data_IF_284538966338
#
_entry.id   IF_284538966338
#
_cell.length_a   1.000
_cell.length_b   1.000
_cell.length_c   1.000
_cell.angle_alpha   90.00
_cell.angle_beta   90.00
_cell.angle_gamma   90.00
#
_symmetry.space_group_name_H-M   'P 1'
#
loop_
_entity.id
_entity.type
_entity.pdbx_description
1 polymer ?
#
# COMPACT_ATOMS: atom_id res chain seq x y z
N UNK A 1 -31.41 58.43 -4.41
CA UNK A 1 -29.86 58.67 -4.50
C UNK A 1 -28.91 57.96 -4.06
N UNK A 2 -28.38 56.74 -4.77
CA UNK A 2 -27.13 55.79 -3.69
C UNK A 2 -25.35 56.19 -4.31
N UNK A 3 -24.71 56.15 -3.62
CA UNK A 3 -23.20 56.66 -4.47
C UNK A 3 -22.59 55.72 -5.23
N UNK A 4 -21.91 56.43 -5.86
CA UNK A 4 -21.02 55.40 -7.19
C UNK A 4 -19.56 54.52 -6.87
N UNK A 5 -19.77 53.47 -7.94
CA UNK A 5 -19.16 52.65 -7.50
C UNK A 5 -17.40 52.71 -8.07
N UNK A 6 -16.47 52.30 -7.37
CA UNK A 6 -14.69 52.24 -6.92
C UNK A 6 -14.58 51.46 -8.46
N UNK A 7 -13.90 52.11 -9.52
CA UNK A 7 -13.05 51.34 -10.68
C UNK A 7 -11.64 51.31 -10.34
N UNK A 8 -10.91 50.53 -10.07
CA UNK A 8 -9.45 50.25 -9.94
C UNK A 8 -8.79 49.22 -10.91
N UNK A 9 -8.23 49.98 -11.84
CA UNK A 9 -6.85 49.97 -12.48
C UNK A 9 -6.18 48.60 -13.00
N UNK A 10 -6.68 47.90 -14.37
CA UNK A 10 -5.97 47.11 -14.62
C UNK A 10 -4.18 47.64 -15.06
N UNK A 11 -2.57 47.06 -14.60
CA UNK A 11 -1.14 47.54 -14.84
C UNK A 11 -1.06 46.16 -15.88
N UNK A 12 -0.22 47.02 -16.83
CA UNK A 12 0.29 46.27 -18.01
C UNK A 12 1.66 45.99 -17.97
N UNK A 13 2.35 45.10 -18.22
CA UNK A 13 3.59 44.80 -19.36
C UNK A 13 5.44 45.33 -18.47
N UNK A 14 6.01 44.97 -19.02
CA UNK A 14 6.16 44.10 -19.98
C UNK A 14 7.15 42.37 -20.52
N UNK A 15 7.78 41.97 -21.18
CA UNK A 15 8.47 40.96 -22.04
C UNK A 15 9.97 41.72 -22.47
N UNK A 16 11.07 40.68 -21.98
CA UNK A 16 12.17 40.79 -22.24
C UNK A 16 13.07 39.45 -22.19
N UNK A 17 13.40 39.02 -23.17
CA UNK A 17 14.53 37.71 -22.58
C UNK A 17 15.86 38.42 -23.69
N UNK A 18 17.24 38.04 -23.75
CA UNK A 18 17.97 37.04 -23.01
C UNK A 18 19.79 37.75 -23.10
N UNK A 19 20.82 36.72 -22.27
CA UNK A 19 21.48 36.73 -22.94
C UNK A 19 22.31 35.96 -21.61
N UNK A 20 24.21 35.20 -22.25
CA UNK A 20 25.20 34.68 -22.03
C UNK A 20 25.23 33.69 -21.39
N UNK A 21 25.69 32.46 -21.82
CA UNK A 21 27.01 31.41 -21.74
C UNK A 21 27.98 31.73 -20.63
N UNK A 22 28.28 31.00 -19.93
CA UNK A 22 29.21 30.40 -19.40
C UNK A 22 29.30 29.10 -18.86
N UNK A 23 29.98 28.67 -19.23
CA UNK A 23 30.49 26.97 -18.69
C UNK A 23 31.77 27.45 -18.05
N UNK A 24 32.54 26.62 -16.85
CA UNK A 24 34.11 26.65 -17.02
C UNK A 24 34.66 24.66 -16.64
N UNK A 25 35.35 24.13 -17.76
CA UNK A 25 36.35 23.40 -17.66
C UNK A 25 36.36 22.18 -16.70
N UNK A 26 36.47 21.09 -17.10
CA UNK A 26 37.78 19.94 -16.29
C UNK A 26 38.34 19.74 -15.44
N UNK A 27 38.40 18.15 -15.13
CA UNK A 27 39.29 17.75 -13.69
C UNK A 27 40.84 17.79 -14.02
N UNK A 28 40.81 17.07 -12.93
CA UNK A 28 41.99 16.06 -12.59
C UNK A 28 41.91 14.83 -11.70
N UNK A 29 42.70 13.83 -12.26
CA UNK A 29 42.06 12.20 -11.35
C UNK A 29 42.94 12.06 -9.69
N UNK A 30 42.41 11.46 -9.34
CA UNK A 30 43.59 10.50 -8.58
C UNK A 30 43.83 10.58 -6.74
N UNK A 31 43.08 9.84 -6.11
CA UNK A 31 43.65 9.16 -4.99
C UNK A 31 43.05 7.65 -4.74
N UNK A 32 44.21 6.64 -5.29
CA UNK A 32 43.68 5.48 -4.70
C UNK A 32 44.25 5.33 -3.28
N UNK A 33 43.27 4.72 -2.87
CA UNK A 33 43.41 3.95 -1.43
C UNK A 33 42.66 2.43 -1.64
N UNK A 34 43.54 1.45 -1.85
CA UNK A 34 43.39 0.10 -1.63
C UNK A 34 43.12 0.09 -0.05
N UNK A 35 42.25 -1.46 0.00
CA UNK A 35 42.14 -1.98 0.69
C UNK A 35 40.44 -1.63 1.91
N UNK A 36 39.82 -2.25 2.27
CA UNK A 36 39.79 -3.74 3.00
C UNK A 36 39.03 -4.67 2.31
N UNK A 37 39.25 -6.10 2.40
CA UNK A 37 38.45 -7.14 1.55
C UNK A 37 37.24 -7.26 2.90
N UNK A 38 36.15 -6.90 1.82
CA UNK A 38 34.89 -7.55 2.63
C UNK A 38 34.54 -9.01 2.28
N UNK A 39 34.07 -9.80 3.29
CA UNK A 39 34.15 -11.49 3.17
C UNK A 39 32.92 -11.84 1.64
N UNK A 40 33.76 -13.23 1.29
CA UNK A 40 33.10 -13.77 0.32
C UNK A 40 31.65 -14.19 0.65
N UNK A 41 30.95 -13.21 -0.18
CA UNK A 41 29.50 -13.74 -0.16
C UNK A 41 29.49 -15.21 -0.69
N UNK A 42 28.76 -15.66 0.63
CA UNK A 42 28.33 -17.03 0.11
C UNK A 42 27.64 -17.21 -0.77
N UNK A 43 27.58 -18.39 -1.86
CA UNK A 43 27.18 -18.41 -3.49
C UNK A 43 25.29 -19.27 -2.62
N UNK A 44 25.84 -19.92 -1.66
CA UNK A 44 25.09 -20.99 -1.27
C UNK A 44 23.54 -19.88 -0.19
N UNK A 45 23.62 -18.75 0.03
CA UNK A 45 22.48 -18.05 0.24
C UNK A 45 21.77 -17.03 -0.77
N UNK A 46 21.24 -18.44 -1.44
CA UNK A 46 20.22 -17.13 -2.05
C UNK A 46 19.62 -16.26 -2.14
N UNK A 47 19.63 -15.02 -2.23
CA UNK A 47 18.72 -14.14 -1.68
C UNK A 47 17.43 -13.95 -2.63
N UNK A 48 16.75 -14.04 -2.23
CA UNK A 48 15.28 -13.97 -3.10
C UNK A 48 15.52 -12.48 -3.91
N UNK A 49 15.14 -12.65 -5.25
CA UNK A 49 15.13 -11.49 -6.19
C UNK A 49 14.45 -10.44 -5.27
N UNK A 50 15.28 -9.38 -5.81
CA UNK A 50 14.68 -8.06 -5.22
C UNK A 50 13.03 -7.40 -5.70
N UNK A 51 13.48 -8.55 -7.04
CA UNK A 51 11.59 -8.32 -7.09
C UNK A 51 11.07 -9.20 -6.57
N UNK A 52 11.07 -10.23 -6.57
CA UNK A 52 10.28 -11.84 -5.32
C UNK A 52 10.14 -10.76 -4.34
N UNK A 53 11.08 -10.51 -3.04
CA UNK A 53 10.86 -9.80 -1.84
C UNK A 53 10.01 -8.69 -2.04
N UNK A 54 10.31 -7.52 -2.75
CA UNK A 54 9.49 -6.49 -3.00
C UNK A 54 7.93 -6.74 -3.06
N UNK A 55 7.51 -7.39 -4.04
CA UNK A 55 5.76 -8.39 -3.90
C UNK A 55 5.51 -8.49 -3.24
N UNK A 56 5.71 -9.22 -2.14
CA UNK A 56 5.42 -10.28 -1.05
C UNK A 56 5.41 -8.86 -0.06
N UNK A 57 5.88 -8.08 0.20
CA UNK A 57 6.00 -6.57 1.02
C UNK A 57 4.75 -5.40 0.56
N UNK A 58 4.35 -5.29 -0.53
CA UNK A 58 3.65 -4.93 -1.04
C UNK A 58 1.96 -5.89 -0.78
N UNK A 59 2.10 -6.60 -1.31
CA UNK A 59 1.09 -8.12 -0.75
C UNK A 59 0.13 -7.81 0.60
N UNK A 60 1.77 -8.23 1.74
CA UNK A 60 1.55 -8.05 3.06
C UNK A 60 0.86 -6.57 3.61
N UNK A 61 1.19 -5.47 3.05
CA UNK A 61 0.92 -4.15 2.99
C UNK A 61 -0.88 -4.19 2.70
N UNK A 62 -0.36 -4.45 1.11
CA UNK A 62 -2.35 -4.36 0.34
C UNK A 62 -2.98 -5.07 1.80
N UNK A 63 -2.96 -6.05 2.40
CA UNK A 63 -3.27 -6.98 3.29
C UNK A 63 -3.44 -6.47 4.90
N UNK A 64 -2.68 -5.70 5.41
CA UNK A 64 -2.98 -5.04 6.37
C UNK A 64 -4.08 -3.92 6.43
N UNK A 65 -4.28 -3.22 4.83
CA UNK A 65 -4.13 -2.04 4.58
C UNK A 65 -5.74 -2.11 4.96
N UNK A 66 -6.17 -3.48 4.06
CA UNK A 66 -7.84 -3.97 4.40
C UNK A 66 -8.12 -4.00 5.24
N UNK A 67 -7.27 -5.00 6.23
CA UNK A 67 -7.85 -5.34 7.31
C UNK A 67 -8.12 -4.38 8.59
N UNK A 68 -7.37 -3.15 8.59
CA UNK A 68 -7.32 -2.00 9.40
C UNK A 68 -8.57 -1.21 8.89
N UNK A 69 -8.78 -1.16 7.67
CA UNK A 69 -10.29 -0.42 6.90
C UNK A 69 -11.66 -1.50 7.13
N UNK A 70 -10.96 -3.07 7.13
CA UNK A 70 -12.43 -3.65 7.91
C UNK A 70 -12.82 -3.66 9.17
N UNK A 71 -11.56 -3.45 9.99
CA UNK A 71 -11.69 -3.69 11.59
C UNK A 71 -12.57 -2.90 11.94
N UNK A 72 -13.91 -2.33 11.38
CA UNK A 72 -14.61 -0.94 12.05
C UNK A 72 -15.75 -1.96 12.76
N UNK A 73 -15.43 -2.63 13.78
CA UNK A 73 -16.47 -4.13 13.83
C UNK A 73 -17.52 -3.05 15.35
N UNK A 74 -18.79 -3.19 15.09
CA UNK A 74 -19.80 -2.70 15.78
C UNK A 74 -20.27 -4.20 16.82
N UNK A 75 -20.72 -4.11 17.81
CA UNK A 75 -21.34 -4.81 18.70
C UNK A 75 -23.39 -4.76 17.97
N UNK A 76 -23.38 -6.18 17.25
CA UNK A 76 -24.87 -5.91 16.47
C UNK A 76 -25.36 -7.43 17.41
N UNK A 77 -26.59 -7.23 18.17
CA UNK A 77 -27.55 -8.37 17.98
C UNK A 77 -27.96 -8.74 16.44
N UNK A 78 -28.36 -10.46 16.74
CA UNK A 78 -28.76 -11.07 15.78
C UNK A 78 -30.24 -10.66 15.38
N UNK A 79 -30.64 -10.53 14.04
CA UNK A 79 -31.90 -10.31 13.94
C UNK A 79 -32.85 -11.11 13.79
N UNK A 80 -32.56 -12.45 13.26
CA UNK A 80 -32.99 -13.35 13.62
C UNK A 80 -34.15 -14.33 14.92
N UNK A 81 -32.94 -14.24 15.56
CA UNK A 81 -32.68 -14.89 17.14
C UNK A 81 -32.56 -13.74 18.44
N UNK A 82 -33.76 -14.02 18.81
CA UNK A 82 -33.69 -12.78 19.91
C UNK A 82 -32.65 -12.94 20.93
N UNK A 83 -32.05 -11.90 21.60
CA UNK A 83 -30.82 -12.23 22.90
C UNK A 83 -29.95 -13.14 22.46
N UNK A 84 -29.58 -13.07 21.02
CA UNK A 84 -28.53 -14.11 20.55
C UNK A 84 -27.43 -12.94 19.74
N UNK A 85 -26.09 -13.57 20.04
CA UNK A 85 -25.46 -12.50 18.92
C UNK A 85 -24.05 -13.08 18.25
N UNK A 86 -24.67 -13.40 17.03
CA UNK A 86 -24.05 -14.50 16.33
C UNK A 86 -23.40 -13.96 15.12
N UNK A 87 -22.20 -13.99 14.57
CA UNK A 87 -21.11 -13.57 13.52
C UNK A 87 -21.79 -13.43 12.49
N UNK A 88 -22.44 -11.96 11.99
CA UNK A 88 -23.38 -12.19 10.73
C UNK A 88 -22.79 -12.67 9.33
N UNK A 89 -21.17 -12.28 9.19
CA UNK A 89 -20.30 -12.97 8.32
C UNK A 89 -21.10 -14.57 8.21
N UNK A 90 -21.31 -15.87 9.05
CA UNK A 90 -21.04 -16.66 9.10
C UNK A 90 -23.03 -17.39 8.86
N UNK A 91 -24.04 -16.11 9.40
CA UNK A 91 -25.19 -15.99 9.01
C UNK A 91 -25.86 -16.02 7.57
N UNK A 92 -24.75 -15.00 6.99
CA UNK A 92 -25.58 -14.41 6.12
C UNK A 92 -27.20 -14.02 5.27
N UNK A 93 -27.98 -13.99 6.58
CA UNK A 93 -29.33 -14.16 6.59
C UNK A 93 -29.55 -12.48 5.81
N UNK A 94 -28.75 -11.42 6.29
CA UNK A 94 -29.66 -9.96 6.36
C UNK A 94 -27.91 -9.37 5.19
N UNK A 95 -28.54 -9.60 3.78
CA UNK A 95 -27.06 -8.93 2.86
C UNK A 95 -26.96 -7.25 3.37
N UNK A 96 -27.32 -6.77 4.02
CA UNK A 96 -27.21 -5.48 4.33
C UNK A 96 -26.28 -5.56 5.42
N UNK A 97 -26.13 -6.47 6.33
CA UNK A 97 -25.09 -6.34 7.26
C UNK A 97 -24.16 -7.21 6.59
N UNK A 98 -23.70 -7.88 5.35
CA UNK A 98 -22.77 -8.06 5.08
C UNK A 98 -22.29 -6.86 3.79
N UNK A 99 -20.79 -7.00 3.74
CA UNK A 99 -19.89 -5.82 2.76
C UNK A 99 -19.29 -6.71 1.71
N UNK A 100 -19.19 -6.11 0.67
CA UNK A 100 -18.48 -7.25 -0.62
C UNK A 100 -17.22 -7.62 -0.11
N UNK A 101 -17.34 -8.42 -0.24
CA UNK A 101 -15.84 -9.68 -0.12
C UNK A 101 -15.02 -9.08 -1.09
N UNK A 102 -13.33 -8.93 -0.25
CA UNK A 102 -12.28 -8.28 -0.87
C UNK A 102 -11.16 -9.58 -1.50
N UNK A 103 -11.05 -10.05 -2.27
CA UNK A 103 -9.83 -10.75 -3.08
C UNK A 103 -8.47 -10.10 -3.02
N UNK A 104 -7.54 -10.20 -2.66
CA UNK A 104 -6.55 -10.25 -2.80
C UNK A 104 -5.23 -10.95 -3.18
N UNK A 105 -4.63 -10.82 -4.54
CA UNK A 105 -3.86 -11.66 -4.96
C UNK A 105 -2.32 -11.83 -5.30
N UNK A 106 -1.12 -12.08 -4.94
CA UNK A 106 0.19 -12.44 -4.99
C UNK A 106 0.11 -12.83 -6.36
N UNK A 107 -0.31 -14.42 -6.45
CA UNK A 107 -0.20 -15.62 -7.47
C UNK A 107 -1.43 -16.02 -7.34
N UNK A 108 -1.48 -17.28 -8.28
CA UNK A 108 -2.24 -18.44 -8.02
C UNK A 108 -2.40 -19.11 -6.89
N UNK A 109 -1.51 -19.21 -6.36
CA UNK A 109 -0.62 -20.25 -4.94
C UNK A 109 -1.13 -19.18 -3.84
N UNK A 110 -0.91 -17.83 -3.69
CA UNK A 110 -1.20 -16.71 -2.32
C UNK A 110 -1.98 -15.93 -2.71
N UNK A 111 -2.90 -16.51 -2.17
CA UNK A 111 -4.68 -15.93 -1.92
C UNK A 111 -5.19 -15.23 -0.61
N UNK A 112 -5.93 -13.96 -0.76
CA UNK A 112 -6.33 -13.52 0.63
C UNK A 112 -7.67 -13.07 0.54
N UNK A 113 -8.92 -13.95 1.20
CA UNK A 113 -10.24 -13.78 1.12
C UNK A 113 -10.56 -12.93 2.21
N UNK A 114 -11.14 -11.72 2.36
CA UNK A 114 -11.70 -11.15 3.42
C UNK A 114 -12.87 -11.20 3.14
N UNK A 115 -13.71 -11.72 3.88
CA UNK A 115 -15.32 -11.04 3.79
C UNK A 115 -15.62 -10.26 5.18
N UNK A 116 -16.55 -9.78 5.40
CA UNK A 116 -16.52 -8.47 6.37
C UNK A 116 -18.22 -8.19 6.70
N UNK A 117 -18.47 -7.87 8.06
CA UNK A 117 -20.07 -7.83 8.18
C UNK A 117 -20.00 -6.78 9.20
N UNK A 118 -20.76 -6.29 10.07
CA UNK A 118 -20.80 -5.51 10.63
C UNK A 118 -20.24 -5.89 12.10
N UNK A 119 -20.50 -6.79 12.19
CA UNK A 119 -20.20 -7.21 13.83
C UNK A 119 -18.82 -8.64 13.47
N UNK A 120 -18.91 -8.85 12.66
CA UNK A 120 -17.58 -9.86 12.56
C UNK A 120 -17.02 -10.07 11.41
N UNK A 121 -16.03 -10.60 10.86
CA UNK A 121 -15.05 -10.63 9.69
C UNK A 121 -14.31 -12.23 9.57
N UNK A 122 -14.30 -12.43 8.57
CA UNK A 122 -14.15 -13.78 8.13
C UNK A 122 -12.67 -13.68 7.28
N UNK A 123 -11.17 -14.08 7.23
CA UNK A 123 -10.41 -14.13 6.47
C UNK A 123 -10.15 -15.88 6.22
N UNK A 124 -9.98 -15.75 5.07
CA UNK A 124 -9.50 -17.31 4.55
C UNK A 124 -8.25 -16.82 3.93
N UNK A 125 -6.74 -17.48 4.28
CA UNK A 125 -5.64 -17.21 3.92
C UNK A 125 -5.29 -18.38 2.93
N UNK A 126 -4.85 -18.38 1.68
CA UNK A 126 -4.15 -19.50 1.35
C UNK A 126 -2.76 -19.25 1.13
N UNK A 127 -1.56 -19.76 1.58
CA UNK A 127 -0.22 -19.51 1.96
C UNK A 127 0.50 -20.88 1.13
N UNK A 128 1.53 -20.35 0.53
CA UNK A 128 2.37 -21.21 -0.04
C UNK A 128 3.34 -21.72 0.98
N UNK A 129 3.26 -23.45 1.39
CA UNK A 129 4.10 -23.73 2.14
C UNK A 129 5.48 -23.86 1.15
N UNK A 130 6.62 -22.81 1.72
CA UNK A 130 7.59 -23.07 0.64
C UNK A 130 8.63 -23.53 1.94
N UNK A 131 8.52 -24.88 2.50
CA UNK A 131 9.26 -25.67 3.78
C UNK A 131 9.74 -26.48 3.07
N UNK A 132 11.27 -26.53 2.48
CA UNK A 132 11.95 -27.83 1.66
C UNK A 132 13.20 -27.68 2.95
N UNK A 133 13.25 -27.32 4.12
CA UNK A 133 14.58 -26.63 4.98
C UNK A 133 14.09 -27.31 6.74
N UNK A 134 12.83 -28.15 6.71
CA UNK A 134 12.60 -28.85 7.93
C UNK A 134 13.14 -30.42 7.58
N UNK A 135 14.35 -30.79 7.47
CA UNK A 135 14.78 -32.08 7.43
C UNK A 135 16.06 -31.57 8.44
#
# INVERSE_FOLDING_TARGET
>A
RPPPASRLRRRRLPLSLPHELRQPAATPRSRSTRSLLSPSADPRVRRPSVAMANTLRLYLTCIRNTLEAAMCLQNFPCQEVERHNKPEVELKTSSELLLNPVLICRNEAEKCLVETSINSIRISLKVVNNSWWIL
#
